data_IF_269051422694
#
_entry.id   IF_269051422694
#
_cell.length_a   1.000
_cell.length_b   1.000
_cell.length_c   1.000
_cell.angle_alpha   90.00
_cell.angle_beta   90.00
_cell.angle_gamma   90.00
#
_symmetry.space_group_name_H-M   'P 1'
#
loop_
_entity.id
_entity.type
_entity.pdbx_description
1 polymer ?
#
# COMPACT_ATOMS: atom_id res chain seq x y z
N UNK A 1 -6.69 13.17 0.10
CA UNK A 1 -5.39 14.13 -0.96
C UNK A 1 -4.89 13.07 -1.64
N UNK A 2 -4.90 13.54 -3.11
CA UNK A 2 -3.87 12.56 -4.35
C UNK A 2 -2.56 12.69 -4.44
N UNK A 3 -2.06 11.39 -4.81
CA UNK A 3 -0.22 11.25 -4.29
C UNK A 3 0.09 10.83 -5.71
N UNK A 4 -0.89 10.83 -6.99
CA UNK A 4 -0.63 10.35 -7.75
C UNK A 4 -1.66 9.46 -8.91
N UNK A 5 -1.44 9.33 -10.23
CA UNK A 5 -1.83 8.26 -11.23
C UNK A 5 -2.25 7.22 -11.06
N UNK A 6 -3.36 6.44 -10.83
CA UNK A 6 -3.11 4.99 -10.61
C UNK A 6 -2.38 4.24 -11.60
N UNK A 7 -1.62 3.10 -11.72
CA UNK A 7 -0.74 2.51 -12.43
C UNK A 7 -1.47 1.23 -13.53
N UNK A 8 -2.62 1.17 -12.80
CA UNK A 8 -3.54 0.19 -13.04
C UNK A 8 -5.21 0.54 -13.79
N UNK A 9 -5.35 1.62 -14.27
CA UNK A 9 -6.37 2.14 -14.64
C UNK A 9 -6.12 3.46 -15.53
N UNK A 10 -6.43 3.49 -16.63
CA UNK A 10 -6.02 4.78 -17.44
C UNK A 10 -6.55 6.49 -16.59
N UNK A 11 -7.68 6.42 -15.80
CA UNK A 11 -8.31 7.74 -15.37
C UNK A 11 -8.37 7.98 -13.68
N UNK A 12 -8.03 6.65 -12.90
CA UNK A 12 -8.01 6.41 -11.72
C UNK A 12 -6.65 7.41 -10.76
N UNK A 13 -6.85 7.53 -9.98
CA UNK A 13 -5.86 8.30 -8.97
C UNK A 13 -5.51 8.11 -7.85
N UNK A 14 -4.64 7.66 -7.58
CA UNK A 14 -4.08 7.49 -6.01
C UNK A 14 -4.88 8.32 -4.64
N UNK A 15 -5.14 8.22 -3.78
CA UNK A 15 -6.50 8.90 -3.14
C UNK A 15 -5.66 8.29 -1.42
N UNK A 16 -5.57 9.22 -0.91
CA UNK A 16 -5.43 8.83 0.67
C UNK A 16 -7.01 8.46 1.29
N UNK A 17 -6.54 7.59 2.12
CA UNK A 17 -7.94 7.50 2.79
C UNK A 17 -7.95 6.55 4.25
N UNK A 18 -8.13 7.40 5.47
CA UNK A 18 -8.08 6.73 6.69
C UNK A 18 -9.08 6.14 6.78
N UNK A 19 -8.53 4.82 7.53
CA UNK A 19 -8.87 3.50 7.90
C UNK A 19 -8.59 3.15 9.27
N UNK A 20 -9.76 2.23 10.28
CA UNK A 20 -9.50 1.62 11.25
C UNK A 20 -9.39 -0.15 10.84
N UNK A 21 -8.19 -0.36 11.19
CA UNK A 21 -8.28 -1.68 11.21
C UNK A 21 -7.65 -2.58 12.54
N UNK A 22 -8.50 -3.30 13.19
CA UNK A 22 -8.03 -3.95 14.33
C UNK A 22 -8.20 -3.30 15.52
N UNK A 23 -8.71 -1.72 15.38
CA UNK A 23 -8.56 -0.74 16.46
C UNK A 23 -7.10 0.39 16.15
N UNK A 24 -6.60 0.29 14.91
CA UNK A 24 -5.34 0.98 14.82
C UNK A 24 -5.72 1.98 13.48
N UNK A 25 -5.57 3.12 13.28
CA UNK A 25 -5.57 4.07 12.43
C UNK A 25 -4.71 3.74 11.27
N UNK A 26 -5.01 3.19 10.03
CA UNK A 26 -4.02 3.02 9.01
C UNK A 26 -4.10 3.38 7.73
N UNK A 27 -3.20 3.96 6.85
CA UNK A 27 -3.93 4.52 5.67
C UNK A 27 -4.01 3.74 4.45
N UNK A 28 -5.01 4.08 4.08
CA UNK A 28 -5.26 3.34 3.20
C UNK A 28 -5.04 4.45 1.71
N UNK A 29 -4.09 3.90 0.29
CA UNK A 29 -4.14 4.64 -0.94
C UNK A 29 -4.41 3.61 -1.16
N UNK A 30 -6.04 4.45 -2.19
CA UNK A 30 -6.77 3.52 -3.15
C UNK A 30 -6.93 4.63 -4.27
N UNK A 31 -7.10 3.64 -5.54
CA UNK A 31 -7.41 4.20 -6.70
C UNK A 31 -8.77 5.24 -6.56
N UNK A 32 -9.27 6.25 -7.26
CA UNK A 32 -10.34 6.67 -7.21
C UNK A 32 -11.66 6.20 -7.69
N UNK A 33 -11.00 4.69 -8.52
CA UNK A 33 -11.96 4.16 -9.40
C UNK A 33 -12.51 2.88 -8.37
N UNK A 34 -11.43 2.60 -7.72
CA UNK A 34 -11.75 1.79 -6.63
C UNK A 34 -12.73 1.87 -5.56
N UNK A 35 -13.76 1.13 -5.37
CA UNK A 35 -15.47 1.69 -4.43
C UNK A 35 -15.68 0.27 -3.22
N UNK A 36 -14.93 0.49 -2.49
CA UNK A 36 -15.44 -0.65 -1.35
C UNK A 36 -16.38 -0.87 -0.67
N UNK A 37 -17.72 -1.91 -0.16
CA UNK A 37 -18.23 -1.77 0.24
C UNK A 37 -17.99 -2.41 1.87
N UNK A 38 -18.51 -1.69 2.95
CA UNK A 38 -17.67 -1.97 4.18
C UNK A 38 -19.30 -2.18 4.91
N UNK A 39 -19.82 -3.18 5.40
CA UNK A 39 -20.68 -3.14 6.76
C UNK A 39 -20.10 -2.64 8.00
N UNK A 40 -19.13 -3.56 8.38
CA UNK A 40 -18.64 -3.55 9.67
C UNK A 40 -17.18 -2.93 9.31
N UNK A 41 -16.76 -2.50 8.83
CA UNK A 41 -14.92 -2.16 8.21
C UNK A 41 -14.02 -3.08 8.61
N UNK A 42 -14.75 -3.85 8.61
CA UNK A 42 -13.39 -5.58 8.59
C UNK A 42 -13.46 -6.02 7.39
N UNK A 43 -14.65 -6.36 6.49
CA UNK A 43 -14.94 -6.74 5.26
C UNK A 43 -14.67 -5.77 3.86
N UNK A 44 -13.53 -5.89 3.07
CA UNK A 44 -14.11 -4.40 2.27
C UNK A 44 -14.29 -5.42 0.56
N UNK A 45 -15.29 -6.23 -0.04
CA UNK A 45 -15.54 -5.95 -0.78
C UNK A 45 -15.76 -5.16 -2.43
N UNK A 46 -15.22 -5.29 -3.13
CA UNK A 46 -15.50 -4.24 -4.15
C UNK A 46 -16.63 -4.38 -4.44
N UNK A 47 -17.37 -3.03 -5.06
CA UNK A 47 -18.77 -2.46 -5.47
C UNK A 47 -18.91 -3.54 -6.95
N UNK A 48 -19.75 -3.82 -7.65
CA UNK A 48 -20.25 -3.94 -8.88
C UNK A 48 -19.78 -2.93 -9.74
N UNK A 49 -19.76 -1.56 -9.40
CA UNK A 49 -19.41 -0.67 -10.11
C UNK A 49 -18.23 0.06 -9.74
N UNK A 50 -17.34 -0.82 -9.54
CA UNK A 50 -15.33 -1.01 -9.10
C UNK A 50 -15.23 -1.40 -10.91
N UNK A 51 -14.30 -0.05 -11.52
CA UNK A 51 -13.39 -0.44 -12.58
C UNK A 51 -12.07 -0.59 -12.03
N UNK A 52 -11.93 -0.58 -10.98
CA UNK A 52 -10.32 -0.53 -10.44
C UNK A 52 -10.52 -1.65 -8.98
N UNK A 53 -9.17 -2.20 -8.92
CA UNK A 53 -9.21 -2.72 -7.50
C UNK A 53 -8.04 -2.61 -6.71
N UNK A 54 -6.90 -1.68 -7.21
CA UNK A 54 -5.96 -1.13 -6.60
C UNK A 54 -5.86 -0.63 -5.14
N UNK A 55 -5.00 -0.83 -4.60
CA UNK A 55 -4.90 -0.36 -3.37
C UNK A 55 -3.43 -0.84 -2.63
N UNK A 56 -2.86 -0.01 -1.92
CA UNK A 56 -1.85 0.07 -1.20
C UNK A 56 -1.97 0.49 0.83
N UNK A 57 -1.94 -0.80 1.08
CA UNK A 57 -2.04 -0.16 2.52
C UNK A 57 -0.75 0.36 3.10
N UNK A 58 -0.97 0.80 4.00
CA UNK A 58 0.67 1.88 4.58
C UNK A 58 0.99 1.09 5.33
N UNK A 59 0.27 0.01 6.22
CA UNK A 59 1.01 -1.20 6.90
C UNK A 59 1.06 -2.61 6.05
N UNK A 60 1.30 -2.73 4.76
CA UNK A 60 1.84 -3.54 4.43
C UNK A 60 3.06 -4.36 4.22
N UNK A 61 3.68 -3.67 4.75
CA UNK A 61 5.30 -3.97 4.87
C UNK A 61 5.45 -4.15 6.72
N UNK A 62 4.57 -4.11 7.01
CA UNK A 62 4.52 -4.25 8.35
C UNK A 62 5.24 -5.55 9.30
N UNK A 63 5.23 -6.91 8.38
CA UNK A 63 6.23 -7.87 8.78
C UNK A 63 7.39 -7.98 8.80
N UNK A 64 8.17 -6.37 7.60
CA UNK A 64 9.37 -6.17 7.74
C UNK A 64 9.68 -4.55 8.49
N UNK A 65 8.60 -4.74 9.55
CA UNK A 65 8.90 -3.39 10.52
C UNK A 65 8.38 -2.01 9.49
N UNK A 66 8.00 -1.91 8.38
CA UNK A 66 8.48 -0.78 7.59
C UNK A 66 6.42 -0.34 7.29
N UNK A 67 6.51 0.55 7.47
CA UNK A 67 5.49 1.68 7.07
C UNK A 67 5.42 2.59 6.07
N UNK A 68 4.68 2.42 4.92
CA UNK A 68 4.37 3.01 3.95
C UNK A 68 4.66 5.05 4.13
N UNK A 69 5.98 5.95 3.84
CA UNK A 69 5.27 6.93 3.88
C UNK A 69 4.56 7.51 2.73
N UNK A 70 3.85 8.79 2.77
CA UNK A 70 3.46 9.48 1.45
C UNK A 70 4.82 9.16 0.38
N UNK A 71 5.52 9.75 0.95
CA UNK A 71 7.18 10.14 -0.45
C UNK A 71 7.33 8.57 -1.05
N UNK A 72 7.18 7.70 0.02
CA UNK A 72 7.88 6.21 -0.52
C UNK A 72 6.79 5.95 -1.66
N UNK A 73 5.43 6.24 -1.44
CA UNK A 73 3.99 5.64 -2.39
C UNK A 73 4.33 6.61 -3.68
N UNK A 74 4.80 7.73 -3.34
CA UNK A 74 5.06 8.65 -4.52
C UNK A 74 5.83 8.22 -5.41
N UNK A 75 7.03 8.13 -4.66
CA UNK A 75 8.46 7.40 -5.89
C UNK A 75 7.82 5.92 -6.21
N UNK A 76 6.77 5.24 -6.03
CA UNK A 76 6.07 3.83 -6.70
C UNK A 76 5.35 3.97 -7.70
N UNK A 77 4.92 5.12 -7.57
CA UNK A 77 4.02 5.39 -8.65
C UNK A 77 4.80 5.89 -9.39
N UNK A 78 6.14 6.87 -9.60
CA UNK A 78 6.75 7.64 -10.70
C UNK A 78 7.77 6.51 -11.03
N UNK A 79 8.44 5.79 -10.31
CA UNK A 79 10.02 5.19 -10.97
C UNK A 79 9.62 3.60 -10.53
N UNK A 80 8.24 3.24 -10.79
CA UNK A 80 7.77 1.87 -10.76
C UNK A 80 8.62 0.87 -9.32
N UNK A 81 9.63 1.16 -8.71
CA UNK A 81 10.21 0.22 -8.05
C UNK A 81 10.97 1.60 -7.14
N UNK A 82 11.46 1.74 -5.38
CA UNK A 82 12.27 2.42 -4.90
C UNK A 82 13.05 1.29 -3.57
N UNK A 83 14.10 1.77 -3.24
CA UNK A 83 14.82 1.29 -2.10
C UNK A 83 14.13 1.57 -0.96
N UNK A 84 14.20 0.77 -0.36
CA UNK A 84 13.21 1.29 1.39
C UNK A 84 13.95 -0.08 2.22
N UNK A 85 14.07 0.92 3.60
CA UNK A 85 14.92 0.33 5.04
C UNK A 85 13.92 -0.42 5.43
N UNK A 86 14.30 -1.90 5.81
CA UNK A 86 13.47 -3.35 6.46
C UNK A 86 14.34 -3.18 7.15
N UNK A 87 13.51 -3.72 8.69
CA UNK A 87 13.93 -4.58 9.38
C UNK A 87 13.41 -5.49 10.03
N UNK A 88 14.29 -6.71 10.43
CA UNK A 88 14.35 -7.58 10.79
C UNK A 88 14.82 -7.82 12.50
N UNK A 89 13.75 -8.82 12.93
CA UNK A 89 14.11 -9.36 14.73
C UNK A 89 14.67 -10.70 14.56
N UNK A 90 15.64 -10.60 14.30
CA UNK A 90 16.58 -11.97 14.39
C UNK A 90 17.28 -12.38 16.63
N UNK A 91 16.85 -13.26 16.80
CA UNK A 91 17.45 -13.26 18.39
C UNK A 91 16.99 -12.52 19.21
N UNK A 92 15.89 -11.67 19.31
CA UNK A 92 16.01 -9.79 19.82
C UNK A 92 16.51 -8.90 19.36
N UNK A 93 17.88 -9.38 18.81
CA UNK A 93 18.62 -8.26 17.89
C UNK A 93 18.05 -7.39 16.36
N UNK A 94 17.62 -6.11 16.41
CA UNK A 94 17.55 -5.12 15.73
C UNK A 94 18.19 -5.32 14.22
N UNK A 95 17.85 -5.67 13.27
CA UNK A 95 19.00 -5.80 12.03
C UNK A 95 18.46 -4.88 10.68
N UNK A 96 18.80 -3.59 10.26
CA UNK A 96 17.85 -2.67 9.38
C UNK A 96 19.10 -3.35 7.68
N UNK A 97 18.25 -3.56 6.57
CA UNK A 97 18.60 -3.63 5.73
C UNK A 97 17.58 -3.63 4.22
N UNK A 98 18.33 -2.71 3.60
CA UNK A 98 17.33 -1.93 2.49
C UNK A 98 17.71 -3.56 1.24
N UNK A 99 16.07 -2.89 0.91
CA UNK A 99 15.65 -4.05 -0.19
C UNK A 99 14.33 -3.38 -1.17
N UNK A 100 14.59 -3.07 -2.89
CA UNK A 100 13.57 -2.80 -3.31
C UNK A 100 12.51 -3.11 -3.15
N UNK A 101 11.70 -2.33 -3.20
CA UNK A 101 10.48 -2.69 -3.44
C UNK A 101 9.18 -2.20 -4.80
N UNK A 102 8.85 -3.06 -5.58
CA UNK A 102 8.00 -2.40 -6.60
C UNK A 102 6.56 -2.56 -6.19
N UNK A 103 5.60 -2.09 -7.49
CA UNK A 103 4.24 -2.12 -7.00
C UNK A 103 4.03 -3.81 -7.59
N UNK A 104 2.85 -3.97 -6.33
CA UNK A 104 2.12 -5.39 -7.15
C UNK A 104 0.44 -5.11 -7.11
N UNK A 105 -0.45 -5.89 -8.11
CA UNK A 105 -1.68 -5.01 -7.96
C UNK A 105 -2.54 -5.69 -6.89
N UNK A 106 -2.43 -7.18 -6.54
CA UNK A 106 -2.57 -7.92 -5.39
C UNK A 106 -2.74 -7.72 -3.86
N UNK A 107 -1.06 -7.53 -3.82
CA UNK A 107 -0.58 -7.10 -2.52
C UNK A 107 -0.55 -5.48 -1.86
N UNK A 108 -0.69 -4.59 -3.53
CA UNK A 108 -0.31 -3.19 -3.50
C UNK A 108 1.51 -2.89 -3.77
N UNK A 109 2.04 -3.59 -2.63
CA UNK A 109 3.35 -3.49 -2.92
C UNK A 109 4.18 -5.13 -2.67
N UNK A 110 5.17 -5.30 -3.51
CA UNK A 110 6.25 -6.36 -2.69
C UNK A 110 7.76 -6.09 -3.07
N UNK A 111 8.05 -6.75 -2.11
CA UNK A 111 9.51 -6.88 -1.55
C UNK A 111 10.46 -8.02 -2.97
N UNK A 112 11.21 -7.08 -3.59
CA UNK A 112 12.14 -8.05 -4.84
C UNK A 112 13.29 -8.72 -3.56
N UNK A 113 13.17 -9.77 -3.60
CA UNK A 113 14.39 -11.04 -3.45
C UNK A 113 15.31 -11.28 -4.57
N UNK A 114 16.05 -10.76 -4.60
CA UNK A 114 17.05 -11.08 -5.91
C UNK A 114 18.00 -12.21 -4.76
#
# INVERSE_FOLDING_TARGET
MILGKCPYCDDGQIEVRDKEVSGKKVKLYACSNATWKTEDGEMFELTENSTCDFKIWQNSLARYGKWLSYKEVRGLLEDESIEVELLSKKYGKKVYYNKYIALNQEYGVSVIWD
#
